data_IF_324311818644
#
_entry.id   IF_324311818644
#
_cell.length_a   1.000
_cell.length_b   1.000
_cell.length_c   1.000
_cell.angle_alpha   90.00
_cell.angle_beta   90.00
_cell.angle_gamma   90.00
#
_symmetry.space_group_name_H-M   'P 1'
#
loop_
_entity.id
_entity.type
_entity.pdbx_description
1 polymer ?
#
# COMPACT_ATOMS: atom_id res chain seq x y z
N UNK A 1 8.13 55.39 -9.18
CA UNK A 1 7.00 55.99 -7.83
C UNK A 1 5.93 54.31 -8.20
N UNK A 2 5.99 53.76 -7.18
CA UNK A 2 4.87 52.95 -6.28
C UNK A 2 4.36 51.88 -7.34
N UNK A 3 4.49 50.73 -7.12
CA UNK A 3 4.60 49.49 -5.76
C UNK A 3 4.69 48.39 -6.07
N UNK A 4 5.35 47.42 -5.94
CA UNK A 4 5.32 46.04 -5.16
C UNK A 4 4.20 45.73 -4.34
N UNK A 5 3.90 44.97 -3.30
CA UNK A 5 3.24 45.28 -1.87
C UNK A 5 1.83 45.13 -2.14
N UNK A 6 0.61 43.74 -2.57
CA UNK A 6 -0.23 44.08 -1.94
C UNK A 6 -0.74 42.91 -2.12
N UNK A 7 -0.76 42.03 -0.92
CA UNK A 7 -1.49 40.43 -0.44
C UNK A 7 -0.38 40.45 1.00
N UNK A 8 -0.50 41.21 1.85
CA UNK A 8 -0.36 41.10 3.69
C UNK A 8 -1.21 41.51 4.22
N UNK A 9 -1.26 40.71 5.09
CA UNK A 9 -2.11 40.95 6.30
C UNK A 9 -3.54 40.21 6.29
N UNK A 10 -4.03 39.31 6.55
CA UNK A 10 -5.79 39.14 7.45
C UNK A 10 -6.27 37.89 7.74
N UNK A 11 -6.36 37.41 9.06
CA UNK A 11 -7.21 36.36 9.11
C UNK A 11 -7.21 35.32 9.07
N UNK A 12 -6.13 34.32 9.62
CA UNK A 12 -6.86 32.84 10.13
C UNK A 12 -5.73 32.04 10.40
N UNK A 13 -5.27 32.57 11.52
CA UNK A 13 -3.94 31.54 12.33
C UNK A 13 -4.35 31.55 13.78
N UNK A 14 -4.79 30.71 13.98
CA UNK A 14 -5.65 30.46 15.53
C UNK A 14 -6.44 29.60 16.01
N UNK A 15 -7.13 28.55 15.57
CA UNK A 15 -8.17 27.45 16.21
C UNK A 15 -7.45 26.20 16.27
N UNK A 16 -6.76 25.52 15.49
CA UNK A 16 -6.85 24.07 15.29
C UNK A 16 -5.68 23.20 16.09
N UNK A 17 -5.12 24.39 17.07
CA UNK A 17 -3.61 23.67 17.56
C UNK A 17 -3.68 23.85 19.76
N UNK A 18 -5.23 24.24 19.59
CA UNK A 18 -5.86 23.93 21.22
C UNK A 18 -6.59 22.66 21.37
N UNK A 19 -7.06 22.21 20.40
CA UNK A 19 -7.49 20.64 21.05
C UNK A 19 -6.13 19.60 21.28
N UNK A 20 -5.08 19.72 20.36
CA UNK A 20 -4.04 18.93 20.25
C UNK A 20 -3.06 18.90 22.10
N UNK A 21 -3.17 20.34 22.71
CA UNK A 21 -2.42 20.59 23.46
C UNK A 21 -3.51 20.09 25.18
N UNK A 22 -4.53 20.00 24.98
CA UNK A 22 -5.41 19.13 26.12
C UNK A 22 -5.35 17.97 26.31
N UNK A 23 -5.55 17.10 25.24
CA UNK A 23 -4.75 15.61 25.45
C UNK A 23 -4.04 15.39 25.88
N UNK A 24 -2.87 16.17 26.03
CA UNK A 24 -1.51 16.35 26.93
C UNK A 24 -1.53 16.69 28.08
N UNK A 25 -2.59 17.06 28.48
CA UNK A 25 -2.81 17.51 29.88
C UNK A 25 -3.41 16.90 30.24
N UNK A 26 -4.20 15.50 30.53
CA UNK A 26 -4.79 14.41 30.95
C UNK A 26 -3.93 13.03 31.46
N UNK A 27 -2.88 13.50 30.68
CA UNK A 27 -2.05 11.96 31.15
C UNK A 27 -0.65 12.97 32.13
N UNK A 28 -0.79 13.54 32.94
CA UNK A 28 0.39 13.86 33.74
C UNK A 28 -0.39 14.12 35.09
N UNK A 29 -1.63 13.27 35.42
CA UNK A 29 -2.19 13.10 37.06
C UNK A 29 -2.25 11.74 37.00
N UNK A 30 -0.79 11.68 37.39
CA UNK A 30 -0.75 10.29 37.50
C UNK A 30 0.52 9.69 38.14
N UNK A 31 1.25 10.31 39.20
CA UNK A 31 2.48 9.79 39.98
C UNK A 31 3.40 10.83 40.10
N UNK A 32 2.45 11.84 40.74
CA UNK A 32 3.67 12.84 41.71
C UNK A 32 4.16 12.14 43.25
N UNK A 33 4.80 11.21 43.48
CA UNK A 33 5.29 11.31 44.50
C UNK A 33 6.53 11.89 44.90
N UNK A 34 5.63 13.14 45.22
CA UNK A 34 6.66 14.67 45.45
C UNK A 34 7.41 14.19 47.11
N UNK A 35 8.14 14.47 47.46
CA UNK A 35 9.53 14.47 48.45
C UNK A 35 8.73 14.68 49.96
N UNK A 36 8.83 14.08 50.53
CA UNK A 36 8.60 14.73 51.87
C UNK A 36 8.80 13.73 53.15
N UNK A 37 9.83 12.43 53.90
CA UNK A 37 9.44 12.00 54.73
C UNK A 37 10.52 11.01 54.86
N UNK A 38 11.35 10.84 56.26
CA UNK A 38 12.60 9.93 56.15
C UNK A 38 11.89 8.30 55.65
N UNK A 39 11.80 7.90 54.42
CA UNK A 39 11.14 6.88 54.22
C UNK A 39 12.20 5.55 54.90
N UNK A 40 12.24 4.66 55.73
CA UNK A 40 12.71 3.94 56.27
C UNK A 40 13.27 2.45 55.51
N UNK A 41 14.03 2.00 55.29
CA UNK A 41 14.67 0.85 53.91
C UNK A 41 13.83 0.00 53.56
N UNK A 42 12.96 -0.28 54.33
CA UNK A 42 12.34 -1.28 54.26
C UNK A 42 11.04 -1.37 53.27
N UNK A 43 10.55 0.22 53.37
CA UNK A 43 9.65 0.89 52.50
C UNK A 43 10.09 0.87 51.17
N UNK A 44 11.36 1.43 50.46
CA UNK A 44 12.21 1.09 49.91
C UNK A 44 12.09 -0.46 48.87
N UNK A 45 12.15 -1.48 49.67
CA UNK A 45 12.61 -2.77 48.88
C UNK A 45 11.11 -3.14 49.34
N UNK A 46 9.46 -2.52 49.85
CA UNK A 46 8.59 -3.26 49.32
C UNK A 46 8.16 -2.52 48.20
N UNK A 47 8.22 -1.22 47.75
CA UNK A 47 7.82 -0.68 46.64
C UNK A 47 8.55 -0.93 45.33
N UNK A 48 9.86 -1.76 45.26
CA UNK A 48 10.99 -2.36 44.55
C UNK A 48 10.45 -3.70 44.21
N UNK A 49 9.88 -4.21 45.21
CA UNK A 49 9.23 -5.79 44.65
C UNK A 49 8.00 -5.89 44.48
N UNK A 50 7.30 -4.77 44.50
CA UNK A 50 6.08 -4.81 44.16
C UNK A 50 6.04 -4.38 43.00
N UNK A 51 6.92 -3.46 42.24
CA UNK A 51 7.22 -3.02 40.84
C UNK A 51 8.11 -4.35 39.94
N UNK A 52 8.80 -4.72 40.75
CA UNK A 52 8.99 -6.20 40.02
C UNK A 52 7.98 -7.38 39.56
N UNK A 53 7.16 -7.67 40.61
CA UNK A 53 5.75 -8.40 40.63
C UNK A 53 5.02 -7.86 39.72
N UNK A 54 4.37 -6.58 39.43
CA UNK A 54 3.84 -6.08 38.40
C UNK A 54 4.48 -5.82 36.95
N UNK A 55 5.75 -5.69 36.88
CA UNK A 55 5.87 -5.69 35.74
C UNK A 55 6.63 -7.10 35.14
N UNK A 56 6.14 -8.84 36.34
CA UNK A 56 6.78 -10.02 35.41
C UNK A 56 5.07 -10.30 35.22
N UNK A 57 4.00 -9.79 35.85
CA UNK A 57 2.55 -10.17 35.28
C UNK A 57 2.38 -9.55 33.80
N UNK A 58 2.93 -8.11 33.43
CA UNK A 58 2.67 -7.80 32.51
C UNK A 58 3.45 -8.66 31.21
N UNK A 59 4.54 -8.85 31.54
CA UNK A 59 5.33 -9.77 31.04
C UNK A 59 4.71 -11.51 30.21
N UNK A 60 4.12 -11.91 31.53
CA UNK A 60 2.83 -12.68 31.25
C UNK A 60 1.90 -12.60 30.68
N UNK A 61 1.36 -11.40 30.66
CA UNK A 61 0.50 -11.40 30.09
C UNK A 61 0.26 -10.90 28.25
N UNK A 62 1.53 -10.34 27.93
CA UNK A 62 2.08 -10.57 26.89
C UNK A 62 2.48 -11.75 25.97
N UNK A 63 3.10 -12.57 26.96
CA UNK A 63 3.28 -13.74 26.63
C UNK A 63 2.42 -14.45 25.97
N UNK A 64 1.40 -14.41 27.13
CA UNK A 64 0.11 -15.61 27.18
C UNK A 64 -0.54 -14.65 25.99
N UNK A 65 -0.83 -13.93 25.48
CA UNK A 65 -1.67 -13.43 24.22
C UNK A 65 -1.02 -13.51 23.06
N UNK A 66 0.33 -13.69 23.09
CA UNK A 66 1.61 -14.43 21.82
C UNK A 66 0.83 -15.47 21.58
N UNK A 67 0.77 -16.50 22.74
CA UNK A 67 0.52 -17.94 22.84
C UNK A 67 -0.12 -17.97 21.89
N UNK A 68 -1.66 -17.35 22.65
CA UNK A 68 -3.28 -17.52 22.34
C UNK A 68 -3.41 -17.20 21.28
N UNK A 69 -2.96 -16.12 20.41
CA UNK A 69 -2.94 -15.83 18.80
C UNK A 69 -2.09 -17.36 17.82
N UNK A 70 -1.18 -17.56 18.61
CA UNK A 70 -0.57 -18.72 17.46
C UNK A 70 -1.36 -20.16 17.30
N UNK A 71 -2.41 -20.17 18.08
CA UNK A 71 -3.34 -21.28 18.35
C UNK A 71 -4.28 -21.56 17.08
N UNK A 72 -4.66 -20.40 15.91
CA UNK A 72 -5.74 -20.22 15.43
C UNK A 72 -5.22 -20.33 13.76
N UNK A 73 -4.70 -21.51 13.64
CA UNK A 73 -3.98 -21.72 12.02
C UNK A 73 -4.14 -23.00 11.99
N UNK A 74 -4.58 -24.01 12.32
CA UNK A 74 -4.25 -25.65 12.61
C UNK A 74 -5.91 -26.30 12.29
N UNK A 75 -7.13 -25.30 12.01
CA UNK A 75 -7.90 -26.66 11.87
C UNK A 75 -8.93 -25.87 11.49
N UNK A 76 -9.66 -26.50 10.47
CA UNK A 76 -10.35 -26.25 9.51
C UNK A 76 -10.46 -26.49 8.12
N UNK A 77 -10.84 -27.40 7.33
CA UNK A 77 -11.52 -28.08 7.53
C UNK A 77 -12.19 -28.95 5.65
N UNK A 78 -11.78 -30.18 5.38
CA UNK A 78 -12.03 -30.65 4.57
C UNK A 78 -13.74 -30.51 4.21
N UNK A 79 -14.00 -29.90 2.96
CA UNK A 79 -15.46 -30.15 2.23
C UNK A 79 -15.20 -30.19 0.97
N UNK A 80 -15.50 -31.82 0.66
CA UNK A 80 -15.99 -32.00 -0.45
C UNK A 80 -17.64 -31.87 -0.69
N UNK A 81 -17.47 -31.46 -2.21
CA UNK A 81 -18.54 -31.05 -2.61
C UNK A 81 -18.57 -30.49 -4.06
N UNK A 82 -20.04 -30.84 -4.79
CA UNK A 82 -19.75 -31.27 -6.24
C UNK A 82 -20.02 -30.53 -7.69
N UNK A 83 -19.34 -30.94 -8.75
CA UNK A 83 -19.85 -30.66 -10.34
C UNK A 83 -19.76 -29.79 -10.70
N UNK A 84 -18.40 -30.03 -11.52
CA UNK A 84 -18.03 -30.49 -12.86
C UNK A 84 -18.19 -29.73 -14.10
N UNK A 85 -17.54 -28.33 -14.36
CA UNK A 85 -17.47 -27.70 -15.69
C UNK A 85 -16.24 -28.09 -16.27
N UNK A 86 -16.13 -29.45 -17.42
CA UNK A 86 -15.55 -30.06 -18.18
C UNK A 86 -14.52 -29.12 -18.62
N UNK A 87 -13.17 -28.16 -18.29
CA UNK A 87 -12.09 -27.86 -18.74
C UNK A 87 -11.08 -28.75 -19.01
N UNK A 88 -10.63 -28.80 -20.72
CA UNK A 88 -9.77 -29.89 -20.63
C UNK A 88 -8.14 -29.19 -20.15
N UNK A 89 -7.73 -30.14 -19.65
CA UNK A 89 -6.33 -29.78 -18.73
C UNK A 89 -5.22 -29.24 -19.22
N UNK A 90 -5.88 -27.66 -19.37
CA UNK A 90 -4.32 -27.13 -19.64
C UNK A 90 -2.98 -27.28 -18.35
N UNK A 91 -2.09 -27.65 -19.53
CA UNK A 91 -0.86 -28.61 -19.01
C UNK A 91 -0.29 -27.98 -17.22
N UNK A 92 -0.49 -28.84 -16.54
CA UNK A 92 -0.29 -28.65 -15.30
C UNK A 92 1.28 -28.62 -15.39
N UNK A 93 1.22 -27.09 -14.78
CA UNK A 93 1.62 -26.61 -13.53
C UNK A 93 1.48 -25.11 -13.39
N UNK A 94 0.48 -25.13 -12.76
CA UNK A 94 0.16 -23.78 -12.26
C UNK A 94 1.73 -23.39 -11.44
N UNK A 95 2.10 -21.81 -11.96
CA UNK A 95 3.36 -22.00 -10.76
C UNK A 95 3.19 -22.03 -9.37
N UNK A 96 4.45 -22.97 -8.78
CA UNK A 96 3.80 -22.76 -6.96
C UNK A 96 3.19 -21.84 -6.48
N UNK A 97 2.05 -21.79 -5.47
CA UNK A 97 1.19 -20.58 -5.57
C UNK A 97 0.42 -20.13 -6.16
N UNK A 98 -0.20 -20.21 -7.28
CA UNK A 98 -1.12 -19.93 -8.05
C UNK A 98 -2.70 -20.61 -7.28
N UNK A 99 -3.03 -21.30 -6.91
CA UNK A 99 -3.75 -22.31 -6.87
C UNK A 99 -4.33 -22.28 -5.47
N UNK A 100 -3.67 -21.23 -4.30
CA UNK A 100 -4.10 -21.43 -2.55
C UNK A 100 -4.92 -19.98 -2.44
N UNK A 101 -5.90 -20.46 -1.34
CA UNK A 101 -6.46 -19.15 -0.70
C UNK A 101 -5.20 -17.79 -0.11
N UNK A 102 -5.41 -16.66 -0.90
CA UNK A 102 -4.42 -16.25 -0.51
C UNK A 102 -4.89 -14.60 0.77
N UNK A 103 -4.41 -14.68 1.82
CA UNK A 103 -5.01 -14.08 3.38
C UNK A 103 -5.02 -12.67 3.34
N UNK A 104 -3.97 -11.84 2.35
CA UNK A 104 -3.78 -10.67 2.38
C UNK A 104 -4.07 -9.79 1.07
N UNK A 105 -3.18 -10.32 0.50
CA UNK A 105 -3.01 -9.75 -1.47
C UNK A 105 -2.81 -10.40 -2.02
N UNK A 106 -3.30 -10.10 -3.51
CA UNK A 106 -3.12 -11.43 -4.34
C UNK A 106 -2.36 -9.62 -5.80
N UNK A 107 -1.55 -10.45 -6.58
CA UNK A 107 -0.47 -9.59 -7.80
C UNK A 107 -0.86 -10.96 -8.74
N UNK A 108 -1.40 -10.77 -9.93
CA UNK A 108 -1.68 -11.11 -11.35
C UNK A 108 -0.66 -10.70 -11.93
N UNK A 109 0.01 -10.94 -12.98
CA UNK A 109 0.43 -10.57 -14.06
C UNK A 109 0.53 -11.79 -15.21
N UNK A 110 0.96 -11.42 -16.45
CA UNK A 110 0.94 -12.03 -17.94
C UNK A 110 2.42 -13.13 -17.03
N UNK A 111 3.11 -12.73 -16.19
CA UNK A 111 4.53 -13.03 -16.15
C UNK A 111 4.89 -13.56 -14.67
N UNK A 112 5.00 -15.13 -14.62
CA UNK A 112 5.14 -15.23 -12.83
C UNK A 112 6.17 -14.58 -12.03
N UNK A 113 7.26 -14.13 -12.50
CA UNK A 113 8.44 -13.53 -11.94
C UNK A 113 8.06 -11.50 -11.92
N UNK A 114 6.71 -11.55 -12.74
CA UNK A 114 6.03 -10.00 -12.36
C UNK A 114 5.00 -10.06 -10.99
N UNK A 115 4.83 -11.30 -11.32
CA UNK A 115 3.92 -11.24 -9.65
C UNK A 115 4.26 -11.35 -9.07
N UNK A 116 5.74 -12.17 -8.82
CA UNK A 116 6.56 -12.03 -7.79
C UNK A 116 6.88 -10.89 -6.96
N UNK A 117 7.49 -10.31 -7.83
CA UNK A 117 8.19 -8.50 -7.89
C UNK A 117 6.91 -7.99 -7.19
N UNK A 118 5.35 -7.66 -7.57
CA UNK A 118 4.50 -7.31 -7.13
C UNK A 118 4.36 -7.36 -5.75
N UNK A 119 3.99 -8.94 -5.66
CA UNK A 119 3.78 -9.55 -4.45
C UNK A 119 4.92 -9.63 -3.04
N UNK A 120 5.94 -9.27 -3.96
CA UNK A 120 6.85 -8.69 -2.73
C UNK A 120 6.90 -7.01 -2.46
N UNK A 121 6.39 -5.90 -3.39
CA UNK A 121 6.27 -4.64 -2.82
C UNK A 121 4.97 -4.84 -2.19
N UNK A 122 3.81 -5.93 -1.92
CA UNK A 122 3.12 -5.62 -1.15
C UNK A 122 3.28 -6.16 0.23
N UNK A 123 4.32 -7.30 0.22
CA UNK A 123 5.00 -8.18 1.64
C UNK A 123 5.84 -6.45 2.72
N UNK A 124 6.38 -5.43 1.66
CA UNK A 124 7.15 -4.96 1.96
C UNK A 124 5.86 -3.07 2.37
N UNK A 125 4.94 -3.77 2.84
CA UNK A 125 4.01 -2.41 3.19
C UNK A 125 3.91 -1.81 2.10
N UNK A 126 3.91 -1.86 0.72
CA UNK A 126 3.39 -0.44 -0.45
C UNK A 126 1.83 -0.49 -1.01
N UNK A 127 1.72 -0.06 -1.52
CA UNK A 127 0.35 0.17 -1.60
C UNK A 127 -0.01 -0.75 -2.74
N UNK A 128 -1.00 -0.97 -3.12
CA UNK A 128 -1.83 -1.71 -4.31
C UNK A 128 -1.28 -0.76 -5.43
N UNK A 129 -0.97 0.25 -6.07
CA UNK A 129 -0.65 1.12 -6.68
C UNK A 129 1.00 0.80 -6.68
N UNK A 130 1.50 1.12 -5.66
CA UNK A 130 3.33 0.65 -5.77
C UNK A 130 3.13 -1.17 -6.26
N UNK A 131 2.48 -1.50 -5.94
CA UNK A 131 2.82 -2.62 -6.32
C UNK A 131 2.73 -2.98 -8.36
N UNK A 132 2.13 -2.30 -8.29
CA UNK A 132 1.13 -2.69 -9.69
C UNK A 132 2.01 -1.58 -10.83
N UNK A 133 2.80 -0.77 -10.28
CA UNK A 133 3.68 0.08 -10.92
C UNK A 133 4.73 -0.96 -10.90
N UNK A 134 5.29 -1.40 -10.03
CA UNK A 134 6.55 -2.39 -9.57
C UNK A 134 6.16 -3.40 -10.87
N UNK A 135 5.13 -4.12 -10.73
CA UNK A 135 4.92 -5.32 -11.76
C UNK A 135 5.00 -4.67 -13.21
N UNK A 136 4.48 -3.57 -13.55
CA UNK A 136 4.24 -2.81 -15.08
C UNK A 136 5.69 -2.54 -15.55
N UNK A 137 6.52 -2.51 -14.47
CA UNK A 137 7.84 -1.82 -14.94
C UNK A 137 8.58 -3.70 -15.24
N UNK A 138 8.39 -4.64 -14.37
CA UNK A 138 9.19 -6.10 -14.93
C UNK A 138 8.19 -6.41 -15.98
N UNK A 139 6.67 -6.47 -15.86
CA UNK A 139 6.26 -6.47 -17.53
C UNK A 139 6.78 -5.59 -18.94
N UNK A 140 7.09 -4.65 -18.48
CA UNK A 140 8.01 -3.55 -19.62
C UNK A 140 9.22 -4.32 -20.14
N UNK A 141 9.54 -5.21 -18.73
CA UNK A 141 11.39 -5.73 -19.75
C UNK A 141 11.03 -7.47 -20.05
N UNK A 142 10.20 -8.18 -19.41
CA UNK A 142 10.17 -9.43 -19.73
C UNK A 142 9.29 -9.19 -21.35
N UNK A 143 7.85 -8.72 -21.39
CA UNK A 143 7.14 -8.80 -22.42
C UNK A 143 7.24 -7.36 -23.04
N UNK A 144 8.24 -7.12 -23.54
CA UNK A 144 8.28 -5.42 -24.13
C UNK A 144 7.87 -5.35 -25.17
N UNK A 145 7.32 -6.43 -25.91
CA UNK A 145 5.99 -6.51 -27.25
C UNK A 145 4.82 -6.00 -27.09
N UNK A 146 4.23 -6.22 -25.83
CA UNK A 146 3.14 -5.76 -25.34
C UNK A 146 2.69 -4.66 -24.25
N UNK A 147 4.11 -4.36 -23.27
CA UNK A 147 4.09 -3.02 -23.02
C UNK A 147 5.10 -2.81 -22.60
N UNK A 148 5.13 -1.10 -22.30
CA UNK A 148 6.80 -0.73 -21.78
C UNK A 148 6.70 0.53 -21.93
N UNK A 149 7.51 1.06 -21.07
CA UNK A 149 7.94 2.88 -20.99
C UNK A 149 7.50 3.88 -21.76
N UNK A 150 7.07 3.16 -23.20
CA UNK A 150 7.44 4.50 -24.62
C UNK A 150 5.46 4.30 -25.05
N UNK A 151 4.92 3.33 -24.29
CA UNK A 151 3.65 3.50 -24.18
C UNK A 151 2.53 3.91 -23.35
N UNK A 152 1.50 3.53 -23.56
CA UNK A 152 0.24 4.37 -23.20
C UNK A 152 -0.96 3.57 -22.50
N UNK A 153 -2.03 4.13 -21.21
CA UNK A 153 -2.59 2.71 -20.81
C UNK A 153 -3.12 3.45 -19.67
N UNK A 154 -4.52 2.59 -19.07
CA UNK A 154 -5.76 3.31 -17.93
C UNK A 154 -5.20 2.29 -16.96
N UNK A 155 -5.21 2.85 -15.69
CA UNK A 155 -5.12 2.57 -14.45
C UNK A 155 -5.95 2.89 -13.57
N UNK A 156 -6.89 1.90 -12.82
CA UNK A 156 -8.47 1.96 -11.77
C UNK A 156 -8.00 1.38 -10.67
N UNK A 157 -8.23 2.55 -10.07
CA UNK A 157 -7.45 2.12 -8.72
C UNK A 157 -8.91 2.19 -7.33
N UNK A 158 -9.53 1.46 -7.01
CA UNK A 158 -10.58 1.49 -5.83
C UNK A 158 -9.73 1.82 -4.84
N UNK A 159 -10.14 3.35 -3.52
CA UNK A 159 -9.63 3.32 -2.43
C UNK A 159 -10.85 2.61 -1.65
N UNK A 160 -10.84 1.86 -1.08
CA UNK A 160 -11.79 1.54 -0.01
C UNK A 160 -11.99 2.22 1.50
N UNK A 161 -11.08 2.98 1.72
CA UNK A 161 -11.31 4.28 2.66
C UNK A 161 -12.35 5.26 2.31
N UNK A 162 -12.04 5.90 1.43
CA UNK A 162 -13.29 6.37 0.53
C UNK A 162 -14.05 5.97 -0.07
N UNK A 163 -14.34 4.81 -0.44
CA UNK A 163 -15.27 3.99 -0.89
C UNK A 163 -15.40 4.65 -2.37
N UNK A 164 -14.53 4.92 -3.17
CA UNK A 164 -14.32 5.94 -4.27
C UNK A 164 -13.48 4.59 -5.58
N UNK A 165 -13.86 4.63 -6.65
CA UNK A 165 -13.16 4.52 -7.93
C UNK A 165 -12.35 6.06 -8.31
N UNK A 166 -11.33 5.81 -9.02
CA UNK A 166 -10.40 6.82 -9.21
C UNK A 166 -9.51 5.92 -11.42
N UNK A 167 -9.92 7.12 -12.03
CA UNK A 167 -9.23 6.03 -13.53
C UNK A 167 -8.57 7.17 -13.46
N UNK A 168 -7.47 6.67 -14.04
CA UNK A 168 -6.19 7.34 -14.32
C UNK A 168 -5.82 7.24 -15.93
N UNK A 169 -6.36 8.18 -16.76
CA UNK A 169 -6.01 7.69 -18.18
C UNK A 169 -4.50 8.43 -18.56
N UNK A 170 -3.48 7.42 -19.11
CA UNK A 170 -2.52 8.33 -19.90
C UNK A 170 -1.72 7.56 -21.25
N UNK A 171 -2.91 7.45 -21.76
CA UNK A 171 -3.30 6.91 -22.77
C UNK A 171 -1.96 7.91 -23.88
N UNK A 172 -1.20 7.97 -25.16
CA UNK A 172 -0.66 8.23 -25.97
C UNK A 172 -1.78 9.61 -26.66
N UNK A 173 -0.80 10.62 -26.55
CA UNK A 173 -1.83 11.69 -27.81
C UNK A 173 -0.86 11.62 -28.26
N UNK A 174 -1.99 12.30 -29.88
CA UNK A 174 -1.31 12.54 -31.18
C UNK A 174 -0.48 13.78 -30.86
N UNK A 175 0.16 13.65 -32.20
CA UNK A 175 1.34 15.29 -31.64
C UNK A 175 0.83 16.11 -32.17
N UNK A 176 1.90 17.35 -32.15
CA UNK A 176 0.82 18.33 -32.37
C UNK A 176 1.24 18.99 -33.93
N UNK A 177 1.63 18.61 -34.38
CA UNK A 177 1.87 18.42 -35.57
C UNK A 177 0.93 17.00 -36.86
N UNK A 178 0.14 16.53 -35.95
CA UNK A 178 -0.68 15.59 -36.56
C UNK A 178 -2.00 16.48 -37.15
N UNK A 179 -2.10 15.74 -38.28
CA UNK A 179 -3.35 16.38 -39.67
C UNK A 179 -3.87 15.17 -39.80
N UNK A 180 -4.88 15.51 -40.20
CA UNK A 180 -6.43 14.85 -40.54
C UNK A 180 -5.72 13.84 -42.29
N UNK A 181 -5.22 14.21 -42.62
CA UNK A 181 -4.35 13.39 -43.89
C UNK A 181 -2.96 12.94 -43.92
N UNK A 182 -2.79 12.74 -42.91
CA UNK A 182 -1.30 12.12 -42.54
C UNK A 182 -1.02 10.71 -43.13
N UNK A 183 -2.03 9.90 -42.86
CA UNK A 183 -1.66 8.59 -43.82
C UNK A 183 -2.69 8.06 -45.09
N UNK A 184 -3.43 9.10 -45.63
CA UNK A 184 -4.31 8.83 -46.83
C UNK A 184 -3.67 8.33 -47.70
N UNK A 185 -2.52 8.76 -48.06
CA UNK A 185 -1.37 7.80 -49.72
C UNK A 185 -0.64 6.60 -49.49
N UNK A 186 -0.94 6.23 -48.03
CA UNK A 186 -0.19 5.05 -47.69
C UNK A 186 -0.71 4.43 -46.15
N UNK A 187 -1.08 3.46 -46.44
CA UNK A 187 -1.77 2.48 -45.06
C UNK A 187 -0.66 1.64 -44.50
N UNK A 188 0.48 1.37 -44.83
CA UNK A 188 2.07 1.06 -44.20
C UNK A 188 2.35 2.34 -43.54
N UNK A 189 2.19 3.55 -43.59
CA UNK A 189 3.12 4.81 -42.67
C UNK A 189 2.38 5.18 -41.63
N UNK A 190 1.14 4.22 -41.61
CA UNK A 190 0.10 4.09 -39.83
C UNK A 190 0.72 3.23 -39.17
N UNK A 191 1.64 2.06 -39.73
CA UNK A 191 2.07 1.23 -39.21
C UNK A 191 3.35 0.78 -38.43
N UNK A 192 4.62 1.32 -39.56
CA UNK A 192 5.75 1.98 -39.48
C UNK A 192 6.50 3.09 -38.46
N UNK A 193 7.37 2.96 -37.64
CA UNK A 193 7.28 3.06 -36.60
C UNK A 193 8.08 4.72 -36.78
N UNK A 194 8.70 5.35 -38.55
CA UNK A 194 9.25 6.82 -38.74
C UNK A 194 8.14 7.70 -38.53
N UNK A 195 6.47 7.45 -38.32
CA UNK A 195 5.63 8.38 -38.08
C UNK A 195 4.95 8.42 -37.16
N UNK A 196 4.90 6.79 -36.40
CA UNK A 196 3.77 6.98 -35.41
C UNK A 196 4.27 7.20 -33.75
N UNK A 197 5.19 7.46 -33.52
CA UNK A 197 5.48 8.41 -32.23
C UNK A 197 6.54 9.12 -32.49
N UNK A 198 5.32 9.98 -32.10
CA UNK A 198 5.53 11.60 -31.44
C UNK A 198 4.69 12.00 -30.49
N UNK A 199 4.68 12.24 -29.18
CA UNK A 199 3.86 12.75 -28.46
C UNK A 199 3.97 13.93 -28.45
N UNK A 200 3.13 14.80 -28.04
CA UNK A 200 3.33 16.55 -28.47
C UNK A 200 3.75 16.83 -27.37
N UNK A 201 5.09 17.14 -27.24
CA UNK A 201 5.73 18.31 -26.40
C UNK A 201 5.71 19.63 -26.66
#
# INVERSE_FOLDING_TARGET
>A
MQGLDLLSQGIMEGENTRELKDLTADEKEGIEFGQGGKFTKKRKIIVAVVVVIVWIAIIVAVVLVVVLKKKEEDTKGEVEGPTEFFIPPLATAAPPGADGPYSRGVVAADAPQCSEVGRDILKKNGSAVDSAIATLFCIGVINMHSAGIGGGGFMVVYNRTRNFAEVFDYRERAPGKANTTMYVNSSLSSKLWRLRLRCAG
#
